data_IF_155798266714
#
_entry.id   IF_155798266714
#
_cell.length_a   1.000
_cell.length_b   1.000
_cell.length_c   1.000
_cell.angle_alpha   90.00
_cell.angle_beta   90.00
_cell.angle_gamma   90.00
#
_symmetry.space_group_name_H-M   'P 1'
#
loop_
_entity.id
_entity.type
_entity.pdbx_description
1 polymer ?
#
# COMPACT_ATOMS: atom_id res chain seq x y z
N UNK A 1 -0.82 -6.21 -1.64
CA UNK A 1 -1.70 -5.20 -1.61
C UNK A 1 -3.11 -5.93 -1.02
N UNK A 2 -3.70 -5.12 -0.44
CA UNK A 2 -5.67 -5.02 0.00
C UNK A 2 -6.06 -4.11 -1.20
N UNK A 3 -6.87 -4.40 -2.39
CA UNK A 3 -7.40 -3.61 -3.50
C UNK A 3 -9.07 -2.92 -3.21
N UNK A 4 -9.15 -2.24 -2.99
CA UNK A 4 -10.73 -1.75 -3.09
C UNK A 4 -11.24 -1.28 -4.08
N UNK A 5 -10.57 -0.80 -4.88
CA UNK A 5 -10.64 -0.15 -6.75
C UNK A 5 -11.72 -1.14 -7.05
N UNK A 6 -12.08 -0.40 -8.08
CA UNK A 6 -13.52 -0.37 -8.90
C UNK A 6 -13.30 -2.18 -9.40
N UNK A 7 -12.33 -2.91 -9.68
CA UNK A 7 -11.98 -4.09 -10.12
C UNK A 7 -12.21 -4.76 -9.47
N UNK A 8 -12.57 -4.64 -7.92
CA UNK A 8 -12.23 -5.43 -7.01
C UNK A 8 -13.78 -5.79 -6.45
N UNK A 9 -14.34 -5.20 -6.58
CA UNK A 9 -16.20 -5.04 -6.68
C UNK A 9 -16.87 -3.50 -5.72
N UNK A 10 -17.85 -3.89 -5.25
CA UNK A 10 -18.13 -2.89 -4.23
C UNK A 10 -17.22 -1.97 -3.48
N UNK A 11 -17.81 -0.78 -2.84
CA UNK A 11 -16.65 0.03 -2.35
C UNK A 11 -16.97 -0.40 -0.40
N UNK A 12 -16.24 -1.22 -0.66
CA UNK A 12 -15.98 -1.60 1.27
C UNK A 12 -15.39 -0.42 2.45
N UNK A 13 -14.34 0.14 1.97
CA UNK A 13 -13.74 1.60 2.63
C UNK A 13 -13.88 2.41 1.96
N UNK A 14 -15.02 3.66 2.01
CA UNK A 14 -14.96 4.84 1.14
C UNK A 14 -13.52 5.86 1.55
N UNK A 15 -12.98 5.75 2.40
CA UNK A 15 -11.36 6.71 2.48
C UNK A 15 -10.18 5.90 1.50
N UNK A 16 -9.89 4.88 1.58
CA UNK A 16 -9.32 4.26 0.51
C UNK A 16 -9.46 2.96 -0.28
N UNK A 17 -8.97 3.59 -1.95
CA UNK A 17 -9.25 2.58 -2.69
C UNK A 17 -8.11 2.04 -2.46
N UNK A 18 -6.83 1.67 -2.30
CA UNK A 18 -6.29 0.21 -1.55
C UNK A 18 -4.78 0.35 -0.44
N UNK A 19 -4.53 -0.74 -0.10
CA UNK A 19 -3.88 -0.55 0.98
C UNK A 19 -2.46 -1.72 0.75
N UNK A 20 -1.23 -1.29 1.15
CA UNK A 20 -0.23 -2.04 0.92
C UNK A 20 0.28 -2.03 2.36
N UNK A 21 0.23 -2.95 2.89
CA UNK A 21 1.27 -3.51 4.24
C UNK A 21 2.38 -3.89 3.60
N UNK A 22 3.59 -3.76 4.39
CA UNK A 22 5.03 -4.09 4.63
C UNK A 22 5.49 -4.33 5.62
N UNK A 23 6.23 -5.60 5.82
CA UNK A 23 6.50 -6.01 7.15
C UNK A 23 8.09 -6.41 6.14
N UNK A 24 9.18 -5.25 7.02
CA UNK A 24 10.62 -5.47 6.71
C UNK A 24 11.21 -6.09 7.86
N UNK A 25 11.76 -7.62 8.12
CA UNK A 25 12.05 -7.88 9.11
C UNK A 25 13.35 -8.30 8.49
N UNK A 26 14.34 -7.27 7.76
CA UNK A 26 15.48 -7.33 7.62
C UNK A 26 16.24 -6.63 8.54
N UNK A 27 17.76 -6.28 8.88
CA UNK A 27 18.21 -4.80 9.34
C UNK A 27 18.74 -3.92 8.31
N UNK A 28 18.23 -4.11 7.45
CA UNK A 28 18.51 -3.44 6.05
C UNK A 28 17.59 -2.53 5.38
N UNK A 29 16.99 -1.24 5.19
CA UNK A 29 16.26 -0.51 4.23
C UNK A 29 15.66 -1.48 3.35
N UNK A 30 14.29 -1.70 2.78
CA UNK A 30 14.08 -2.61 1.83
C UNK A 30 13.42 -1.57 0.69
N UNK A 31 13.49 -1.58 -0.51
CA UNK A 31 12.68 -0.67 -1.68
C UNK A 31 12.22 -2.18 -2.58
N UNK A 32 10.63 -1.75 -2.96
CA UNK A 32 10.39 -2.87 -4.34
C UNK A 32 9.66 -1.60 -4.55
N UNK A 33 9.28 -2.13 -6.02
CA UNK A 33 8.66 -1.61 -7.02
C UNK A 33 7.16 -2.65 -7.20
N UNK A 34 6.04 -1.79 -7.60
CA UNK A 34 4.86 -2.35 -7.88
C UNK A 34 4.45 -0.89 -8.95
N UNK A 35 4.47 -2.00 -10.14
CA UNK A 35 4.21 -1.09 -11.52
C UNK A 35 2.77 -0.83 -11.69
N UNK A 36 2.56 0.36 -11.75
CA UNK A 36 1.06 1.12 -12.13
C UNK A 36 0.75 1.49 -10.37
N UNK A 37 1.19 1.41 -9.69
CA UNK A 37 1.08 1.96 -8.24
C UNK A 37 1.23 3.20 -8.30
N UNK A 38 -0.12 4.05 -7.71
CA UNK A 38 0.34 5.64 -7.30
C UNK A 38 -0.53 6.05 -6.70
N UNK A 39 -0.33 7.24 -5.99
CA UNK A 39 -1.36 8.04 -4.88
C UNK A 39 -0.73 7.37 -3.52
N UNK A 40 0.04 6.40 -3.42
CA UNK A 40 0.29 5.97 -1.86
C UNK A 40 0.85 7.12 -1.42
N UNK A 41 0.33 7.19 0.19
CA UNK A 41 1.23 8.03 1.44
C UNK A 41 1.05 6.83 2.62
N UNK A 42 2.30 6.75 3.62
CA UNK A 42 2.18 6.76 4.61
C UNK A 42 0.63 7.14 5.82
N UNK A 43 0.16 5.88 6.20
CA UNK A 43 -0.92 5.66 7.27
C UNK A 43 -0.70 6.80 7.98
N UNK A 44 -1.67 7.89 8.54
CA UNK A 44 -1.87 9.05 9.43
C UNK A 44 -1.34 8.73 10.39
N UNK A 45 -1.70 7.33 11.13
CA UNK A 45 -1.44 6.56 12.58
C UNK A 45 0.27 6.78 12.66
N UNK A 46 1.10 6.42 11.74
CA UNK A 46 2.59 5.99 11.45
C UNK A 46 2.94 7.51 11.32
N UNK A 47 2.31 8.25 10.54
CA UNK A 47 3.29 9.53 10.51
C UNK A 47 3.04 10.49 11.26
N UNK A 48 1.94 10.30 12.24
CA UNK A 48 1.71 10.65 13.52
C UNK A 48 2.29 9.94 14.93
N UNK A 49 3.54 8.63 14.81
CA UNK A 49 3.92 7.71 15.62
C UNK A 49 4.89 8.23 16.50
N UNK A 50 5.29 7.70 17.50
CA UNK A 50 6.40 8.42 18.36
C UNK A 50 7.56 7.46 18.14
N UNK A 51 7.30 6.63 17.21
CA UNK A 51 8.19 6.24 16.24
C UNK A 51 8.61 6.45 15.36
N UNK A 52 10.23 7.26 15.46
CA UNK A 52 10.64 7.84 14.42
C UNK A 52 11.06 7.21 13.02
N UNK A 53 11.42 5.78 12.81
CA UNK A 53 12.03 5.09 12.66
C UNK A 53 10.80 5.00 11.19
N UNK A 54 9.63 4.43 11.49
CA UNK A 54 8.36 4.01 10.84
C UNK A 54 8.00 5.58 10.14
N UNK A 55 7.97 6.54 10.37
CA UNK A 55 7.94 7.65 9.84
C UNK A 55 8.93 7.90 8.41
N UNK A 56 9.65 7.25 8.63
CA UNK A 56 11.06 7.32 7.32
C UNK A 56 10.79 6.35 5.90
N UNK A 57 9.41 5.63 6.43
CA UNK A 57 8.87 4.79 5.31
C UNK A 57 8.08 5.94 4.47
N UNK A 58 8.30 5.46 3.11
CA UNK A 58 7.95 6.48 1.69
C UNK A 58 7.76 5.51 0.38
N UNK A 59 6.85 6.37 -0.25
CA UNK A 59 6.46 5.94 -1.31
C UNK A 59 6.46 6.88 -2.54
N UNK A 60 7.30 6.67 -3.59
CA UNK A 60 7.95 7.68 -5.02
C UNK A 60 7.96 6.88 -6.23
N UNK A 61 7.29 6.87 -6.89
CA UNK A 61 7.39 6.43 -8.42
C UNK A 61 7.65 5.28 -8.17
N UNK A 62 6.35 4.93 -7.67
CA UNK A 62 5.71 3.29 -8.19
C UNK A 62 6.86 2.59 -6.89
N UNK A 63 7.98 2.96 -6.23
CA UNK A 63 8.22 2.35 -5.23
C UNK A 63 8.35 2.47 -3.68
N UNK A 64 8.17 1.72 -3.00
CA UNK A 64 7.57 1.90 -1.14
C UNK A 64 9.00 1.51 -1.08
N UNK A 65 9.63 2.41 0.17
CA UNK A 65 10.77 2.52 0.98
C UNK A 65 10.75 2.09 2.20
N UNK A 66 11.02 1.22 2.58
CA UNK A 66 10.54 0.43 3.99
C UNK A 66 12.08 0.57 4.90
N UNK A 67 12.36 1.10 6.13
CA UNK A 67 13.03 1.01 6.93
C UNK A 67 13.45 0.00 7.38
N UNK A 68 14.33 -0.47 8.05
CA UNK A 68 15.01 -2.03 8.45
C UNK A 68 13.89 -2.20 9.86
N UNK A 69 13.42 -3.38 10.04
CA UNK A 69 13.11 -3.81 11.08
C UNK A 69 11.46 -2.83 11.03
N UNK A 70 10.86 -2.90 10.36
CA UNK A 70 9.88 -2.07 10.23
C UNK A 70 8.81 -2.21 9.57
N UNK A 71 7.32 -2.52 10.38
CA UNK A 71 6.12 -2.49 9.32
C UNK A 71 5.45 -1.21 9.09
N UNK A 72 5.80 -0.77 7.95
CA UNK A 72 4.75 0.18 7.05
C UNK A 72 2.97 0.08 6.58
N UNK A 73 2.27 0.78 6.66
CA UNK A 73 1.00 0.66 5.92
C UNK A 73 0.83 2.16 5.34
N UNK A 74 0.72 1.66 4.05
CA UNK A 74 0.59 2.85 2.77
C UNK A 74 -0.98 2.64 2.56
N UNK A 75 -1.37 3.72 2.47
CA UNK A 75 -2.78 3.70 1.81
C UNK A 75 -2.92 4.58 0.50
N UNK A 76 -3.85 4.58 -0.68
CA UNK A 76 -4.13 4.98 -1.41
C UNK A 76 -5.54 5.60 -1.39
N UNK A 77 -5.80 7.12 -0.72
CA UNK A 77 -7.02 7.82 -0.63
C UNK A 77 -7.76 7.78 -1.53
N UNK A 78 -9.21 7.32 -1.20
CA UNK A 78 -9.76 7.60 -2.48
C UNK A 78 -10.49 9.12 -2.54
N UNK A 79 -10.76 9.21 -3.85
CA UNK A 79 -11.14 10.45 -4.26
C UNK A 79 -12.88 10.79 -3.90
N UNK A 80 -13.86 11.73 -5.04
CA UNK A 80 -14.85 11.40 -4.46
C UNK A 80 -16.11 10.07 -4.99
N UNK A 81 -15.07 9.28 -5.60
CA UNK A 81 -15.90 7.76 -6.05
C UNK A 81 -14.45 6.74 -6.03
N UNK A 82 -15.06 5.86 -5.79
CA UNK A 82 -14.03 4.44 -5.74
C UNK A 82 -13.14 4.94 -6.83
N UNK A 83 -12.22 4.70 -6.89
CA UNK A 83 -10.97 4.46 -7.92
C UNK A 83 -10.40 3.23 -8.25
N UNK A 84 -9.62 3.38 -9.32
CA UNK A 84 -8.85 2.17 -9.76
C UNK A 84 -8.10 1.11 -8.66
N UNK A 85 -7.90 1.69 -7.54
CA UNK A 85 -7.24 0.91 -6.56
C UNK A 85 -5.75 0.24 -7.15
N UNK A 86 -5.51 -0.71 -6.52
CA UNK A 86 -4.10 -1.31 -7.09
C UNK A 86 -4.49 -2.81 -7.47
N UNK A 87 -4.84 -2.97 -8.54
CA UNK A 87 -5.66 -4.51 -9.13
C UNK A 87 -4.65 -5.62 -8.80
N UNK A 88 -5.58 -6.06 -8.50
CA UNK A 88 -4.37 -7.40 -8.26
C UNK A 88 -4.15 -8.63 -9.62
N UNK A 89 -2.81 -9.20 -9.72
CA UNK A 89 -2.54 -9.52 -10.85
C UNK A 89 -2.57 -11.32 -10.95
N UNK A 90 -3.92 -11.44 -11.51
CA UNK A 90 -4.51 -12.88 -11.00
C UNK A 90 -3.19 -13.82 -11.83
N UNK A 91 -2.43 -13.67 -12.86
CA UNK A 91 -1.99 -14.58 -13.86
C UNK A 91 -1.28 -15.76 -13.60
N UNK A 92 -0.72 -15.61 -12.35
CA UNK A 92 -0.34 -17.01 -11.28
C UNK A 92 -1.10 -17.69 -10.58
N UNK A 93 -2.57 -17.11 -10.54
CA UNK A 93 -3.06 -17.84 -9.22
C UNK A 93 -4.34 -18.89 -9.97
N UNK A 94 -4.44 -19.77 -9.08
CA UNK A 94 -5.41 -21.02 -9.61
C UNK A 94 -7.11 -20.70 -8.91
N UNK A 95 -7.60 -19.41 -9.65
CA UNK A 95 -8.74 -18.95 -9.08
C UNK A 95 -9.94 -19.75 -9.89
N UNK A 96 -10.04 -21.22 -10.38
CA UNK A 96 -10.94 -22.40 -10.65
C UNK A 96 -11.00 -22.87 -9.08
N UNK A 97 -12.70 -22.79 -9.39
CA UNK A 97 -13.32 -23.25 -7.87
C UNK A 97 -13.51 -24.84 -8.65
#
# INVERSE_FOLDING_TARGET
SIDDGVSAGDDLDPANDAIVAVVNSTNESQSFKITGATGFTLHTVQQSSEDDIVKGASFAAETFTVPALTTAVFVQAQGDAQGAGLPVDNSGKDVSS
#
